data_IF_373706209995
#
_entry.id   IF_373706209995
#
_cell.length_a   1.000
_cell.length_b   1.000
_cell.length_c   1.000
_cell.angle_alpha   90.00
_cell.angle_beta   90.00
_cell.angle_gamma   90.00
#
_symmetry.space_group_name_H-M   'P 1'
#
loop_
_entity.id
_entity.type
_entity.pdbx_description
1 polymer ?
#
# COMPACT_ATOMS: atom_id res chain seq x y z
N UNK A 1 -17.26 1.96 23.04
CA UNK A 1 -17.83 3.29 21.87
C UNK A 1 -18.82 3.55 20.98
N UNK A 2 -19.29 4.53 20.74
CA UNK A 2 -20.07 4.83 20.23
C UNK A 2 -20.32 4.14 18.63
N UNK A 3 -21.74 3.89 18.45
CA UNK A 3 -21.90 3.34 16.88
C UNK A 3 -21.51 4.00 16.14
N UNK A 4 -21.49 5.35 16.29
CA UNK A 4 -20.91 6.42 15.19
C UNK A 4 -19.74 6.72 15.33
N UNK A 5 -18.58 6.41 16.04
CA UNK A 5 -17.57 6.77 16.39
C UNK A 5 -16.79 5.19 15.49
N UNK A 6 -17.49 4.42 15.76
CA UNK A 6 -17.00 2.87 15.08
C UNK A 6 -17.09 3.12 13.78
N UNK A 7 -18.35 3.51 12.98
CA UNK A 7 -18.14 3.39 11.99
C UNK A 7 -17.13 4.35 11.65
N UNK A 8 -16.99 5.39 11.76
CA UNK A 8 -15.86 6.52 11.68
C UNK A 8 -14.41 6.05 11.72
N UNK A 9 -14.06 5.66 12.53
CA UNK A 9 -12.81 4.58 12.25
C UNK A 9 -13.35 3.47 10.89
N UNK A 10 -14.15 2.67 10.61
CA UNK A 10 -13.98 1.77 10.15
C UNK A 10 -13.96 2.66 8.30
N UNK A 11 -14.66 3.84 8.28
CA UNK A 11 -14.56 4.43 7.26
C UNK A 11 -12.56 5.09 6.77
N UNK A 12 -12.51 5.36 7.96
CA UNK A 12 -11.34 6.05 8.19
C UNK A 12 -10.08 5.31 7.91
N UNK A 13 -9.96 4.01 8.55
CA UNK A 13 -9.20 2.70 8.27
C UNK A 13 -9.43 2.75 6.67
N UNK A 14 -10.31 2.60 6.23
CA UNK A 14 -10.97 1.84 4.68
C UNK A 14 -10.32 3.06 3.73
N UNK A 15 -10.66 4.65 3.64
CA UNK A 15 -9.64 5.48 2.76
C UNK A 15 -8.53 5.37 3.06
N UNK A 16 -7.86 5.23 4.25
CA UNK A 16 -6.45 5.63 4.15
C UNK A 16 -6.08 4.34 3.81
N UNK A 17 -6.02 3.58 4.09
CA UNK A 17 -5.49 2.07 3.93
C UNK A 17 -6.00 1.89 2.12
N UNK A 18 -6.85 2.15 1.42
CA UNK A 18 -6.98 2.09 -0.16
C UNK A 18 -6.29 2.99 -0.33
N UNK A 19 -5.82 4.42 -0.12
CA UNK A 19 -5.35 5.91 -0.09
C UNK A 19 -3.76 4.94 -0.20
N UNK A 20 -3.32 4.43 0.73
CA UNK A 20 -1.59 3.71 0.65
C UNK A 20 -1.40 2.52 -0.07
N UNK A 21 -3.11 2.11 -0.97
CA UNK A 21 -2.64 0.78 -1.79
C UNK A 21 -2.53 1.73 -3.23
N UNK A 22 -3.33 2.71 -2.80
CA UNK A 22 -3.04 2.97 -4.72
C UNK A 22 -1.97 3.96 -4.29
N UNK A 23 -1.20 4.51 -3.63
CA UNK A 23 -0.35 5.41 -3.75
C UNK A 23 0.90 4.28 -4.38
N UNK A 24 1.07 2.96 -3.48
CA UNK A 24 2.01 2.07 -3.87
C UNK A 24 1.88 1.47 -5.16
N UNK A 25 0.49 1.60 -5.73
CA UNK A 25 -0.06 0.72 -7.47
C UNK A 25 0.44 1.76 -8.21
N UNK A 26 0.95 3.59 -7.86
CA UNK A 26 0.89 4.10 -8.97
C UNK A 26 2.45 4.20 -8.96
N UNK A 27 3.11 4.29 -7.73
CA UNK A 27 4.78 3.97 -7.70
C UNK A 27 5.15 2.70 -8.61
N UNK A 28 4.76 1.49 -8.53
CA UNK A 28 4.90 0.23 -8.73
C UNK A 28 4.40 0.96 -10.41
N UNK A 29 3.72 0.92 -11.01
CA UNK A 29 3.21 1.06 -12.33
C UNK A 29 4.40 1.84 -13.26
N UNK A 30 4.73 3.04 -12.62
CA UNK A 30 5.76 4.11 -12.95
C UNK A 30 7.00 3.42 -13.01
N UNK A 31 7.55 2.53 -12.24
CA UNK A 31 9.04 1.24 -12.05
C UNK A 31 8.88 0.49 -13.17
N UNK A 32 7.25 -0.22 -13.31
CA UNK A 32 7.15 -0.94 -14.50
C UNK A 32 6.79 -0.82 -15.84
N UNK A 33 6.36 1.13 -15.87
CA UNK A 33 6.51 1.06 -16.98
C UNK A 33 7.91 2.04 -17.51
N UNK A 34 8.57 2.30 -16.90
CA UNK A 34 10.31 2.89 -16.95
C UNK A 34 10.90 0.96 -17.08
N UNK A 35 10.85 0.24 -16.73
CA UNK A 35 11.17 -0.88 -16.92
C UNK A 35 10.86 -1.79 -18.57
N UNK A 36 9.71 -0.78 -19.02
CA UNK A 36 9.44 -1.50 -20.99
C UNK A 36 9.82 -0.33 -21.79
N UNK A 37 10.16 0.93 -20.83
CA UNK A 37 10.52 2.28 -21.76
C UNK A 37 11.68 2.49 -22.47
N UNK A 38 12.75 2.08 -21.11
CA UNK A 38 14.25 2.38 -21.07
C UNK A 38 14.89 1.21 -21.54
N UNK A 39 15.50 1.08 -22.69
CA UNK A 39 16.56 0.23 -22.91
C UNK A 39 17.67 -0.03 -22.06
N UNK A 40 18.02 0.92 -21.10
CA UNK A 40 18.95 1.02 -20.50
C UNK A 40 18.56 0.09 -18.82
N UNK A 41 17.16 -0.08 -19.12
CA UNK A 41 16.47 -0.32 -17.90
C UNK A 41 16.57 -1.90 -17.57
N UNK A 42 17.39 -2.25 -17.35
CA UNK A 42 17.75 -3.86 -17.04
C UNK A 42 16.90 -4.39 -15.91
N UNK A 43 16.14 -5.71 -15.93
CA UNK A 43 15.66 -7.13 -14.62
C UNK A 43 16.57 -6.78 -13.23
N UNK A 44 18.01 -6.96 -13.81
CA UNK A 44 18.80 -6.58 -12.45
C UNK A 44 18.25 -5.07 -11.50
N UNK A 45 18.47 -4.15 -12.34
CA UNK A 45 18.46 -2.93 -11.73
C UNK A 45 16.86 -2.55 -11.19
N UNK A 46 15.77 -2.89 -12.11
CA UNK A 46 14.58 -3.03 -11.49
C UNK A 46 14.84 -3.97 -9.98
N UNK A 47 14.80 -5.33 -9.49
CA UNK A 47 15.00 -5.47 -8.62
C UNK A 47 16.11 -5.39 -7.75
N UNK A 48 17.42 -4.46 -7.87
CA UNK A 48 18.07 -4.06 -6.83
C UNK A 48 17.17 -2.37 -6.41
N UNK A 49 16.34 -1.76 -6.91
CA UNK A 49 15.72 -0.73 -7.28
C UNK A 49 14.35 -1.12 -6.15
N UNK A 50 13.82 -2.49 -6.86
CA UNK A 50 12.77 -2.53 -5.77
C UNK A 50 12.87 -3.18 -4.16
N UNK A 51 14.29 -3.95 -3.85
CA UNK A 51 14.60 -4.70 -3.01
C UNK A 51 15.33 -4.01 -1.89
N UNK A 52 16.77 -3.07 -2.57
CA UNK A 52 17.38 -2.60 -1.88
C UNK A 52 16.95 -1.19 -0.93
N UNK A 53 17.96 -1.27 0.35
CA UNK A 53 16.92 -0.09 1.37
C UNK A 53 17.77 0.80 0.96
N UNK A 54 18.85 1.11 0.25
CA UNK A 54 19.40 2.01 -0.27
C UNK A 54 18.85 3.00 -1.17
N UNK A 55 18.17 2.33 -2.22
CA UNK A 55 17.38 2.84 -3.38
C UNK A 55 16.34 3.30 -3.45
N UNK A 56 15.06 2.54 -3.55
CA UNK A 56 13.83 2.42 -3.55
C UNK A 56 12.95 1.63 -2.70
N UNK A 57 13.49 0.58 -1.82
CA UNK A 57 12.97 -0.23 -1.35
C UNK A 57 11.94 -0.03 0.33
N UNK A 58 12.87 1.18 0.52
CA UNK A 58 11.76 1.97 1.76
C UNK A 58 10.47 3.26 1.48
N UNK A 59 10.63 3.47 -0.06
CA UNK A 59 9.98 4.12 -0.23
C UNK A 59 8.54 3.57 -1.33
N UNK A 60 8.71 2.10 -1.79
CA UNK A 60 7.64 0.80 -2.22
C UNK A 60 6.98 0.58 -1.52
N UNK A 61 7.60 -0.25 -0.76
CA UNK A 61 6.58 -1.32 0.47
C UNK A 61 6.34 -0.76 1.82
N UNK A 62 6.21 0.75 2.03
CA UNK A 62 5.56 0.98 3.44
C UNK A 62 4.19 1.22 3.10
N UNK A 63 3.69 2.21 1.76
CA UNK A 63 2.63 2.54 1.71
C UNK A 63 1.87 1.27 1.55
N UNK A 64 2.59 0.20 0.98
CA UNK A 64 1.32 -1.24 0.69
C UNK A 64 1.41 -1.99 1.93
N UNK A 65 2.24 -1.79 2.87
CA UNK A 65 2.30 -2.33 4.19
C UNK A 65 0.98 -2.13 4.86
N UNK A 66 1.30 -0.78 5.11
CA UNK A 66 0.68 -0.34 5.92
C UNK A 66 -0.65 -0.04 5.06
N UNK A 67 -1.16 0.39 4.03
CA UNK A 67 -2.26 0.18 3.38
C UNK A 67 -3.57 -1.31 3.83
N UNK A 68 -2.29 -2.48 3.71
CA UNK A 68 -2.86 -3.99 4.09
C UNK A 68 -3.24 -3.80 5.65
N UNK A 69 -2.63 -3.50 6.48
CA UNK A 69 -2.75 -3.05 7.54
C UNK A 69 -3.97 -2.76 8.23
N UNK A 70 -3.70 -1.60 7.77
CA UNK A 70 -5.31 -0.81 8.01
C UNK A 70 -6.66 -1.25 7.34
N UNK A 71 -6.73 -1.99 6.30
CA UNK A 71 -7.50 -2.33 5.50
C UNK A 71 -7.96 -3.77 5.95
N UNK A 72 -7.10 -4.91 6.73
CA UNK A 72 -6.81 -5.80 7.68
C UNK A 72 -7.35 -5.19 9.09
N UNK A 73 -7.53 -4.28 9.46
CA UNK A 73 -7.67 -3.81 10.80
C UNK A 73 -9.30 -3.88 10.69
N UNK A 74 -9.69 -3.05 9.86
CA UNK A 74 -11.06 -2.57 9.44
C UNK A 74 -11.80 -3.88 9.12
N UNK A 75 -11.48 -4.84 8.55
CA UNK A 75 -12.24 -6.01 8.56
C UNK A 75 -12.06 -7.02 9.72
N UNK A 76 -10.89 -6.81 10.40
CA UNK A 76 -11.40 -7.34 11.48
C UNK A 76 -11.89 -7.03 13.01
N UNK A 77 -12.64 -5.26 13.00
CA UNK A 77 -13.35 -4.65 13.37
C UNK A 77 -14.54 -5.07 13.55
N UNK A 78 -14.94 -5.04 11.85
CA UNK A 78 -16.20 -5.66 11.34
C UNK A 78 -16.59 -6.60 11.47
N UNK A 79 -15.39 -7.43 11.54
CA UNK A 79 -15.78 -9.08 11.96
C UNK A 79 -15.92 -9.37 13.74
N UNK A 80 -15.64 -8.74 14.41
CA UNK A 80 -15.26 -8.43 15.82
C UNK A 80 -16.74 -7.46 16.44
N UNK A 81 -17.83 -7.16 15.41
CA UNK A 81 -19.17 -6.41 15.24
C UNK A 81 -20.10 -6.61 14.93
N UNK A 82 -20.09 -8.48 14.42
CA UNK A 82 -21.55 -9.10 14.47
C UNK A 82 -22.22 -9.27 15.91
N UNK A 83 -22.31 -8.55 16.50
CA UNK A 83 -23.16 -8.74 17.42
C UNK A 83 -24.72 -7.59 17.31
#
# INVERSE_FOLDING_TARGET
MNNAQKKLVEKTLGVIGWVAVAVFGVIFLYALFSFFTDDWYTTKRFLSELFDPEEAAFIVWPPLVFGLCLLWVRTFIRAGGTD
#
